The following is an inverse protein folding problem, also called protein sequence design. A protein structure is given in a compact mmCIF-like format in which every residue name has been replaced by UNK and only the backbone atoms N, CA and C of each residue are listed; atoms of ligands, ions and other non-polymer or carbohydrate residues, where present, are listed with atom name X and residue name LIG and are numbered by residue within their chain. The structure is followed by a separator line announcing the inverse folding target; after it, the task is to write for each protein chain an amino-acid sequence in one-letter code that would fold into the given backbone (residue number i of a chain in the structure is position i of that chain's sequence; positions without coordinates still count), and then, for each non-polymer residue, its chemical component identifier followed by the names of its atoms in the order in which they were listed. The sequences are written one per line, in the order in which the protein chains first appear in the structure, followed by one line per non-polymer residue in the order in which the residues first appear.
data_IF_306743036508
#
_entry.id   IF_306743036508
#
_cell.length_a   1.000
_cell.length_b   1.000
_cell.length_c   1.000
_cell.angle_alpha   90.00
_cell.angle_beta   90.00
_cell.angle_gamma   90.00
#
_symmetry.space_group_name_H-M   'P 1'
#
loop_
_entity.id
_entity.type
_entity.pdbx_description
1 polymer ?
#
# COMPACT_ATOMS: atom_id res chain seq x y z
N UNK A 1 -1.26 -1.34 18.32
CA UNK A 1 -0.16 -1.00 19.49
C UNK A 1 0.62 -2.34 20.22
N UNK A 2 1.81 -2.52 19.86
CA UNK A 2 2.57 -3.58 20.50
C UNK A 2 3.52 -2.43 20.96
N UNK A 3 3.70 -2.23 22.06
CA UNK A 3 4.94 -1.57 23.00
C UNK A 3 5.84 -2.39 23.44
N UNK A 4 7.28 -1.87 23.56
CA UNK A 4 8.06 -2.58 24.42
C UNK A 4 7.68 -2.66 26.07
N UNK A 5 8.44 -3.37 26.76
CA UNK A 5 8.06 -2.76 28.05
C UNK A 5 8.57 -1.50 28.77
N UNK A 6 9.19 -0.93 27.87
CA UNK A 6 9.77 0.62 28.18
C UNK A 6 8.79 1.74 27.40
N UNK A 7 7.72 1.13 26.98
CA UNK A 7 6.31 2.01 26.54
C UNK A 7 6.56 2.30 24.95
N UNK A 8 8.22 2.03 24.52
CA UNK A 8 8.16 2.52 22.85
C UNK A 8 7.81 1.62 21.89
N UNK A 9 7.51 2.86 21.06
CA UNK A 9 6.27 1.52 19.84
C UNK A 9 7.62 0.59 19.11
N UNK A 10 7.18 -0.58 18.77
CA UNK A 10 7.87 -1.57 18.83
C UNK A 10 7.62 -1.65 17.23
N UNK A 11 6.53 -1.73 16.79
CA UNK A 11 5.90 -2.10 15.31
C UNK A 11 4.61 -0.79 14.97
N UNK A 12 5.00 -0.27 13.79
CA UNK A 12 3.67 0.41 12.94
C UNK A 12 2.70 -0.73 12.18
N UNK A 13 1.59 -1.29 11.92
CA UNK A 13 0.86 -2.13 11.60
C UNK A 13 -0.38 -1.37 11.47
N UNK A 14 -0.82 -2.24 10.15
CA UNK A 14 -2.41 -1.55 10.18
C UNK A 14 -3.47 -2.20 11.24
N UNK A 15 -4.23 -1.55 11.81
CA UNK A 15 -5.61 -2.18 12.50
C UNK A 15 -6.86 -1.78 11.52
N UNK A 16 -7.50 -3.32 10.89
CA UNK A 16 -9.08 -3.29 10.76
C UNK A 16 -10.09 -2.24 11.50
N UNK A 17 -10.39 -1.13 10.65
CA UNK A 17 -11.50 -0.35 12.07
C UNK A 17 -13.00 -1.51 11.74
N UNK A 18 -13.45 -2.11 13.48
CA UNK A 18 -14.30 -3.06 13.32
C UNK A 18 -16.13 -1.66 13.74
N UNK A 19 -15.59 -0.37 13.18
CA UNK A 19 -16.58 0.35 13.56
C UNK A 19 -17.21 0.62 11.75
N UNK A 20 -16.89 -0.04 10.82
CA UNK A 20 -17.81 -0.24 9.59
C UNK A 20 -17.25 1.19 8.34
N UNK A 21 -15.93 1.19 7.96
CA UNK A 21 -15.66 1.72 6.94
C UNK A 21 -14.06 0.84 6.78
N UNK A 22 -13.90 0.60 5.43
CA UNK A 22 -13.19 -0.08 5.26
C UNK A 22 -11.49 0.75 4.98
N UNK A 23 -11.41 1.61 4.86
CA UNK A 23 -10.60 3.10 4.94
C UNK A 23 -10.64 3.87 5.78
N UNK A 24 -11.28 3.08 7.16
CA UNK A 24 -10.85 3.44 8.48
C UNK A 24 -10.12 2.46 9.56
N UNK A 25 -9.31 1.60 8.56
CA UNK A 25 -8.33 0.99 9.36
C UNK A 25 -7.21 1.82 9.39
N UNK A 26 -7.09 2.25 10.79
CA UNK A 26 -5.71 2.55 11.73
C UNK A 26 -5.14 2.03 11.42
N UNK A 27 -3.96 2.90 10.71
CA UNK A 27 -2.34 2.59 10.89
C UNK A 27 -1.78 2.66 12.09
N UNK A 28 -0.78 1.89 12.47
CA UNK A 28 0.57 2.25 13.60
C UNK A 28 1.18 3.26 13.10
N UNK A 29 1.64 4.13 13.71
CA UNK A 29 2.98 4.90 13.60
C UNK A 29 2.44 5.74 12.48
N UNK A 30 2.99 7.35 12.55
CA UNK A 30 3.31 8.45 11.83
C UNK A 30 3.64 8.18 10.44
N UNK A 31 4.81 7.56 10.11
CA UNK A 31 5.52 7.25 8.34
C UNK A 31 4.28 6.19 8.02
N UNK A 32 3.68 5.08 8.17
CA UNK A 32 2.88 4.70 7.86
C UNK A 32 1.66 5.23 6.84
N UNK A 33 0.44 6.18 8.02
CA UNK A 33 -0.20 6.82 8.14
C UNK A 33 -0.10 7.74 6.98
N UNK A 34 1.01 8.44 7.06
CA UNK A 34 1.41 9.42 5.93
C UNK A 34 1.42 9.74 4.70
N UNK A 35 2.50 8.02 4.56
CA UNK A 35 2.57 7.46 3.09
C UNK A 35 1.01 7.07 2.46
N UNK A 36 -0.34 6.32 3.28
CA UNK A 36 -0.94 5.52 2.94
C UNK A 36 -1.71 7.24 2.64
N UNK A 37 -2.04 8.05 3.33
CA UNK A 37 -2.57 9.31 3.37
C UNK A 37 -2.68 9.79 1.74
N UNK A 38 -1.42 9.89 1.50
CA UNK A 38 -0.80 10.37 0.32
C UNK A 38 -0.65 9.64 -0.71
N UNK A 39 -1.23 8.31 -0.87
CA UNK A 39 -1.51 6.92 -2.00
C UNK A 39 -3.11 7.05 -1.86
N UNK A 40 -3.50 7.31 -1.11
CA UNK A 40 -5.09 7.37 -1.09
C UNK A 40 -5.42 8.46 -2.02
N UNK A 41 -4.52 9.61 -1.42
CA UNK A 41 -5.44 11.09 -2.33
C UNK A 41 -4.62 11.02 -3.95
N UNK A 42 -3.86 10.33 -3.75
CA UNK A 42 -2.89 10.43 -5.60
C UNK A 42 -4.24 9.37 -6.10
N UNK A 43 -4.72 8.11 -5.68
CA UNK A 43 -5.75 7.62 -6.41
C UNK A 43 -6.72 8.56 -6.48
N UNK A 44 -7.21 9.30 -5.12
CA UNK A 44 -8.53 9.90 -5.84
C UNK A 44 -8.79 10.58 -6.76
N UNK A 45 -7.30 11.22 -6.88
CA UNK A 45 -7.64 12.71 -7.80
C UNK A 45 -7.18 11.97 -9.21
N UNK A 46 -6.52 10.85 -9.24
CA UNK A 46 -6.74 10.22 -10.66
C UNK A 46 -8.32 9.72 -10.44
N UNK A 47 -8.91 8.98 -9.99
CA UNK A 47 -10.57 8.33 -10.04
C UNK A 47 -11.34 9.78 -10.71
N UNK A 48 -11.65 11.14 -10.07
CA UNK A 48 -12.18 11.97 -10.30
C UNK A 48 -11.38 12.43 -11.65
N UNK A 49 -9.99 12.24 -11.88
CA UNK A 49 -9.83 13.14 -13.19
C UNK A 49 -10.53 12.12 -14.39
N UNK A 50 -10.98 10.84 -13.86
CA UNK A 50 -11.64 9.90 -15.44
C UNK A 50 -12.98 9.76 -15.16
N UNK A 51 -13.24 10.24 -13.69
CA UNK A 51 -15.10 10.71 -13.72
C UNK A 51 -15.30 12.10 -12.97
N UNK A 52 -15.10 13.04 -13.34
CA UNK A 52 -15.38 14.52 -12.56
C UNK A 52 -16.27 14.84 -12.56
N UNK A 53 -17.69 14.21 -13.23
CA UNK A 53 -18.91 14.29 -12.68
C UNK A 53 -19.25 13.86 -11.14
N UNK A 54 -18.58 12.76 -10.36
CA UNK A 54 -18.12 12.26 -9.16
C UNK A 54 -17.79 12.88 -8.13
N UNK A 55 -16.77 14.22 -8.52
CA UNK A 55 -16.09 14.51 -7.36
C UNK A 55 -17.55 15.42 -7.03
N UNK A 56 -18.10 16.29 -7.85
CA UNK A 56 -19.31 17.02 -7.19
C UNK A 56 -20.32 16.36 -6.34
N UNK A 57 -20.45 14.79 -6.63
CA UNK A 57 -21.02 14.46 -5.63
C UNK A 57 -20.36 13.51 -4.51
N UNK A 58 -19.50 13.85 -4.11
CA UNK A 58 -18.62 13.44 -3.31
C UNK A 58 -18.71 13.58 -2.21
N UNK A 59 -18.73 14.77 -1.63
CA UNK A 59 -19.15 15.51 -0.73
C UNK A 59 -20.70 15.35 0.06
N UNK A 60 -21.85 14.84 -0.80
CA UNK A 60 -22.96 14.66 -0.16
C UNK A 60 -23.38 13.03 -0.16
N UNK A 61 -24.66 12.42 0.39
CA UNK A 61 -24.84 11.03 0.49
C UNK A 61 -24.09 9.67 -0.08
N UNK A 62 -23.48 10.64 -1.44
CA UNK A 62 -23.16 9.63 -2.09
C UNK A 62 -21.81 9.38 -1.76
N UNK A 63 -21.77 9.95 -0.88
CA UNK A 63 -19.39 9.64 0.19
C UNK A 63 -19.19 8.48 0.06
N UNK A 64 -19.65 7.72 0.44
CA UNK A 64 -19.80 6.23 0.92
C UNK A 64 -19.75 5.13 -0.18
N UNK A 65 -20.53 5.84 -1.13
CA UNK A 65 -20.25 4.74 -2.14
C UNK A 65 -19.08 5.19 -3.28
N UNK A 66 -19.09 6.30 -3.46
CA UNK A 66 -17.71 6.94 -3.66
C UNK A 66 -16.39 6.26 -3.17
N UNK A 67 -16.57 6.23 -2.18
CA UNK A 67 -15.04 6.20 -1.14
C UNK A 67 -14.77 4.88 -2.02
N UNK A 68 -15.73 3.83 -1.67
CA UNK A 68 -14.94 2.29 -1.78
C UNK A 68 -14.60 2.29 -3.54
N UNK A 69 -14.82 3.16 -4.12
CA UNK A 69 -14.57 2.94 -5.43
C UNK A 69 -13.29 4.36 -5.94
N UNK A 70 -13.20 5.77 -5.26
CA UNK A 70 -12.07 6.78 -5.40
C UNK A 70 -11.00 5.62 -4.75
N UNK A 71 -11.03 6.15 -3.21
CA UNK A 71 -9.52 5.51 -2.40
C UNK A 71 -9.41 3.90 -2.52
N UNK A 72 -8.58 3.93 -1.62
CA UNK A 72 -8.25 2.31 -1.46
C UNK A 72 -8.99 1.57 -0.23
N UNK A 73 -9.21 0.48 -0.60
CA UNK A 73 -9.81 -0.49 0.76
C UNK A 73 -8.47 -0.76 1.22
N UNK A 74 -7.98 -1.11 2.75
CA UNK A 74 -7.48 -1.93 3.27
C UNK A 74 -8.10 -3.08 3.42
N UNK A 75 -7.02 -3.99 3.31
CA UNK A 75 -6.96 -5.46 3.17
C UNK A 75 -5.86 -6.42 4.26
N UNK A 76 -6.44 -6.74 4.92
CA UNK A 76 -5.60 -7.28 6.25
C UNK A 76 -4.44 -8.54 5.94
N UNK A 77 -5.15 -9.41 4.81
CA UNK A 77 -4.44 -10.29 4.13
C UNK A 77 -3.07 -9.64 3.71
N UNK A 78 -3.46 -8.74 3.15
CA UNK A 78 -2.23 -7.78 1.80
C UNK A 78 -1.42 -6.99 3.41
N UNK A 79 -2.16 -6.60 4.33
CA UNK A 79 -1.27 -6.37 5.33
C UNK A 79 -0.35 -7.02 6.07
N UNK A 80 -0.50 -8.20 6.52
CA UNK A 80 0.47 -9.77 6.74
C UNK A 80 1.55 -9.36 5.85
N UNK A 81 0.82 -10.19 4.82
CA UNK A 81 1.77 -10.39 3.44
C UNK A 81 2.69 -8.86 3.17
N UNK A 82 2.65 -8.07 3.03
CA UNK A 82 3.43 -6.53 3.16
C UNK A 82 4.70 -6.88 4.51
N UNK A 83 4.01 -7.14 5.84
CA UNK A 83 4.89 -7.24 7.16
C UNK A 83 5.96 -8.45 6.80
N UNK A 84 5.02 -9.78 6.42
CA UNK A 84 6.22 -10.30 6.21
C UNK A 84 6.96 -10.49 4.92
N UNK A 85 6.89 -9.60 3.49
CA UNK A 85 7.81 -9.73 2.85
C UNK A 85 8.91 -8.26 2.78
N UNK A 86 8.30 -7.83 3.75
CA UNK A 86 8.92 -6.46 4.43
C UNK A 86 10.42 -7.37 4.76
N UNK A 87 10.13 -8.15 5.94
CA UNK A 87 11.26 -8.27 6.59
C UNK A 87 12.17 -9.39 5.35
N UNK A 88 11.48 -9.94 4.85
CA UNK A 88 12.28 -10.91 3.88
C UNK A 88 12.98 -9.94 2.76
N UNK A 89 12.56 -8.16 2.44
CA UNK A 89 13.38 -8.23 1.22
C UNK A 89 14.34 -7.45 2.06
N UNK A 90 14.24 -6.57 3.71
CA UNK A 90 14.90 -6.07 4.77
C UNK A 90 16.62 -6.83 4.56
N UNK A 91 16.36 -8.11 5.19
CA UNK A 91 17.14 -9.26 5.11
C UNK A 91 18.10 -10.17 4.22
N UNK A 92 17.08 -10.36 3.41
CA UNK A 92 17.90 -11.02 2.11
C UNK A 92 17.72 -10.31 0.37
N UNK A 93 17.20 -9.00 0.49
CA UNK A 93 17.50 -8.30 -0.46
C UNK A 93 15.66 -8.05 -1.56
N UNK A 94 16.12 -7.28 -2.72
CA UNK A 94 15.05 -7.14 -3.57
C UNK A 94 15.43 -6.77 -4.72
N UNK A 95 15.06 -7.30 -5.81
CA UNK A 95 14.90 -7.68 -7.53
C UNK A 95 14.26 -8.39 -8.21
N UNK A 96 14.14 -7.07 -9.31
CA UNK A 96 13.18 -7.69 -10.39
C UNK A 96 11.70 -8.31 -9.53
N UNK A 97 11.25 -7.57 -8.76
CA UNK A 97 10.42 -7.86 -8.18
C UNK A 97 9.76 -9.42 -7.47
N UNK A 98 11.26 -9.65 -7.07
CA UNK A 98 11.74 -10.85 -6.39
C UNK A 98 12.16 -10.95 -4.82
N UNK A 99 12.19 -11.41 -3.83
CA UNK A 99 13.04 -12.01 -2.99
C UNK A 99 13.52 -13.21 -2.96
N UNK A 100 14.88 -13.01 -2.78
CA UNK A 100 15.60 -14.70 -2.67
C UNK A 100 15.23 -15.83 -1.72
N UNK A 101 14.48 -16.56 -2.54
CA UNK A 101 14.10 -17.61 -1.70
C UNK A 101 13.10 -17.38 -1.45
N UNK A 102 11.76 -16.51 -1.41
CA UNK A 102 11.01 -16.26 -1.15
C UNK A 102 9.82 -15.76 -2.77
N UNK A 103 10.53 -15.68 -3.86
CA UNK A 103 10.02 -15.24 -5.13
C UNK A 103 9.14 -14.11 -5.27
N UNK A 104 8.07 -14.31 -5.63
CA UNK A 104 7.47 -12.51 -5.88
C UNK A 104 6.16 -12.69 -5.18
N UNK A 105 5.34 -11.62 -5.59
CA UNK A 105 4.08 -11.57 -4.28
C UNK A 105 3.33 -12.55 -5.31
N UNK A 106 2.86 -12.89 -6.05
CA UNK A 106 2.17 -13.84 -6.66
C UNK A 106 2.65 -15.41 -6.03
N UNK A 107 3.80 -15.06 -5.86
CA UNK A 107 4.30 -16.79 -5.52
C UNK A 107 3.72 -17.20 -4.50
N UNK A 108 4.32 -15.90 -3.33
CA UNK A 108 3.31 -15.66 -2.22
C UNK A 108 1.90 -15.82 -1.72
N UNK A 109 1.50 -15.01 -2.04
CA UNK A 109 -0.39 -14.92 -2.25
C UNK A 109 -0.71 -16.44 -2.56
N UNK A 110 -0.11 -17.04 -4.11
CA UNK A 110 -0.87 -18.79 -3.89
C UNK A 110 -0.46 -19.07 -3.02
N UNK A 111 0.89 -19.66 -2.23
CA UNK A 111 0.66 -20.30 -1.28
C UNK A 111 0.00 -19.97 -0.10
N UNK A 112 -0.59 -18.62 0.37
CA UNK A 112 -2.10 -18.85 1.45
C UNK A 112 -2.68 -18.68 0.88
N UNK A 113 -3.49 -19.62 -0.35
CA UNK A 113 -4.13 -19.38 -0.98
C UNK A 113 -4.90 -17.78 -1.22
N UNK A 114 -4.70 -17.00 -1.29
CA UNK A 114 -5.12 -15.50 -1.70
C UNK A 114 -5.52 -15.41 -2.82
N UNK A 115 -6.53 -15.09 -3.82
CA UNK A 115 -7.07 -14.44 -4.62
C UNK A 115 -6.62 -14.65 -5.70
N UNK A 116 -6.02 -15.98 -6.15
CA UNK A 116 -5.16 -16.91 -7.38
C UNK A 116 -5.39 -15.81 -8.58
N UNK A 117 -6.37 -15.29 -8.84
CA UNK A 117 -6.52 -14.87 -10.21
C UNK A 117 -6.77 -12.86 -10.60
N UNK A 118 -6.34 -12.61 -9.25
CA UNK A 118 -6.54 -11.31 -9.12
C UNK A 118 -4.87 -10.32 -9.44
N UNK A 119 -4.64 -9.32 -9.98
CA UNK A 119 -3.23 -8.56 -10.65
C UNK A 119 -3.13 -7.64 -9.67
N UNK A 120 -1.82 -7.74 -9.00
CA UNK A 120 -1.19 -7.57 -7.93
C UNK A 120 0.17 -6.66 -8.36
N UNK A 121 0.32 -6.33 -7.51
CA UNK A 121 1.64 -5.25 -7.75
C UNK A 121 2.37 -5.23 -6.11
N UNK A 122 4.17 -5.66 -6.50
CA UNK A 122 4.24 -4.82 -5.11
C UNK A 122 5.22 -4.00 -5.38
N UNK A 123 5.40 -2.88 -4.75
CA UNK A 123 6.33 -1.58 -4.81
C UNK A 123 6.79 -2.15 -3.11
N UNK A 124 8.47 -2.05 -3.12
CA UNK A 124 9.38 -2.13 -2.02
C UNK A 124 10.04 -0.56 -1.89
N UNK A 125 9.85 0.06 -1.43
CA UNK A 125 10.72 1.28 -1.49
C UNK A 125 11.72 1.40 0.15
N UNK A 126 12.86 2.25 0.04
CA UNK A 126 14.04 2.26 0.98
C UNK A 126 14.86 2.89 1.10
N UNK A 127 15.37 3.28 2.13
CA UNK A 127 16.80 4.25 2.62
C UNK A 127 15.95 5.82 2.48
N UNK A 128 14.50 5.94 2.80
CA UNK A 128 13.59 7.34 2.98
C UNK A 128 13.73 8.05 4.06
N UNK A 129 14.16 9.07 3.82
CA UNK A 129 13.76 10.11 5.01
C UNK A 129 12.64 10.21 5.55
N UNK A 130 11.84 10.17 4.85
CA UNK A 130 10.20 10.41 5.59
C UNK A 130 9.52 9.84 4.68
N UNK A 131 7.71 9.62 4.74
CA UNK A 131 7.09 9.57 3.93
C UNK A 131 6.64 9.71 2.85
N UNK A 132 6.92 11.21 2.52
CA UNK A 132 6.63 11.98 0.89
C UNK A 132 7.82 11.22 0.40
N UNK A 133 9.16 11.34 0.78
CA UNK A 133 10.04 10.47 0.06
C UNK A 133 10.06 9.02 -0.54
N UNK A 134 8.99 8.02 0.45
CA UNK A 134 8.40 6.68 -0.04
C UNK A 134 7.61 7.00 -1.19
N UNK A 135 6.69 8.12 -1.13
CA UNK A 135 5.71 8.22 -1.81
C UNK A 135 6.30 8.79 -3.30
N UNK A 136 6.97 9.48 -3.38
CA UNK A 136 7.73 10.13 -4.66
C UNK A 136 8.60 8.67 -5.42
N UNK A 137 9.51 8.11 -4.77
CA UNK A 137 9.97 6.49 -5.08
C UNK A 137 8.96 5.22 -5.83
N UNK A 138 7.67 5.59 -5.16
CA UNK A 138 6.88 5.06 -5.99
C UNK A 138 5.82 5.27 -6.72
N UNK A 139 5.49 7.03 -6.88
CA UNK A 139 5.48 7.23 -8.20
C UNK A 139 6.51 6.83 -9.51
N UNK A 140 7.65 7.60 -9.19
CA UNK A 140 8.85 7.40 -10.18
C UNK A 140 9.21 5.76 -10.97
N UNK A 141 8.69 5.09 -9.90
CA UNK A 141 8.69 3.67 -9.63
C UNK A 141 7.35 3.01 -11.22
N UNK A 142 6.19 3.82 -10.71
CA UNK A 142 4.91 2.92 -11.14
C UNK A 142 5.16 4.02 -12.87
N UNK A 143 5.42 5.13 -12.78
CA UNK A 143 5.35 5.89 -13.90
C UNK A 143 6.75 5.10 -14.92
N UNK A 144 7.96 5.34 -14.49
CA UNK A 144 9.08 4.08 -15.51
C UNK A 144 8.45 2.88 -15.90
N UNK A 145 7.57 2.17 -15.12
CA UNK A 145 7.11 0.90 -15.60
C UNK A 145 5.73 1.01 -16.79
N UNK A 146 5.06 2.17 -16.42
CA UNK A 146 3.92 2.88 -17.45
C UNK A 146 4.71 2.95 -19.07
N UNK A 147 5.71 4.12 -19.04
CA UNK A 147 6.44 4.48 -19.92
C UNK A 147 7.07 3.49 -20.51
N UNK A 148 7.46 2.43 -20.23
CA UNK A 148 8.03 1.45 -20.80
C UNK A 148 7.65 0.31 -21.20
N UNK A 149 6.19 -0.16 -20.64
CA UNK A 149 5.34 -1.23 -21.22
C UNK A 149 3.62 -1.00 -21.39
N UNK A 150 3.60 0.79 -21.16
CA UNK A 150 2.18 1.54 -21.96
C UNK A 150 1.11 0.29 -21.36
N UNK A 151 0.90 -0.13 -20.05
CA UNK A 151 0.19 -1.22 -19.68
C UNK A 151 -0.99 -0.84 -18.15
N UNK A 152 -1.53 -0.46 -17.72
CA UNK A 152 -3.11 0.06 -17.03
C UNK A 152 -2.37 0.01 -15.74
N UNK A 153 -2.03 -1.47 -15.63
CA UNK A 153 -1.50 -2.35 -14.22
C UNK A 153 -0.30 -1.52 -13.51
N UNK A 154 0.24 -0.60 -13.90
CA UNK A 154 1.57 0.80 -13.78
C UNK A 154 0.77 1.98 -12.99
N UNK A 155 -0.89 1.95 -13.03
CA UNK A 155 -1.50 2.84 -12.41
C UNK A 155 -2.26 2.58 -11.42
N UNK A 156 -1.74 3.61 -10.49
CA UNK A 156 -2.99 3.61 -8.63
C UNK A 156 -4.54 3.48 -9.07
N UNK A 157 -4.93 4.00 -10.08
CA UNK A 157 -6.57 3.53 -10.47
C UNK A 157 -6.85 2.53 -10.64
N UNK A 158 -6.26 1.60 -11.37
CA UNK A 158 -6.09 0.03 -11.90
C UNK A 158 -6.52 -0.65 -10.43
N UNK A 159 -5.97 -0.59 -9.09
CA UNK A 159 -5.98 -1.26 -7.95
C UNK A 159 -7.36 -0.98 -6.83
N UNK A 160 -8.12 -1.40 -6.29
CA UNK A 160 -8.86 -1.39 -5.02
C UNK A 160 -8.50 -1.60 -3.79
N UNK A 161 -7.62 -2.40 -4.22
CA UNK A 161 -7.07 -3.00 -1.97
C UNK A 161 -5.47 -2.31 -1.79
N UNK A 162 -5.48 -2.47 -0.93
CA UNK A 162 -4.20 -1.68 -0.48
C UNK A 162 -3.65 -2.83 0.95
N UNK A 163 -2.26 -3.40 0.61
CA UNK A 163 -1.82 -3.44 2.33
C UNK A 163 -0.74 -3.02 2.27
N UNK A 164 -0.10 -2.91 3.63
CA UNK A 164 1.17 -2.16 3.91
C UNK A 164 1.71 -2.44 4.98
N UNK A 165 3.70 -2.38 4.72
CA UNK A 165 3.98 -2.26 6.08
C UNK A 165 5.15 -1.80 6.41
N UNK A 166 5.43 -1.20 7.40
CA UNK A 166 7.12 0.17 7.47
C UNK A 166 7.68 -0.38 8.59
N UNK A 167 8.93 -0.22 8.01
CA UNK A 167 9.96 -0.61 9.53
C UNK A 167 10.67 0.96 8.90
N UNK A 168 11.51 0.86 10.42
CA UNK A 168 12.46 1.94 11.13
C UNK A 168 13.57 1.04 10.86
N UNK A 169 15.05 1.72 10.00
CA UNK A 169 16.67 0.94 10.58
C UNK A 169 17.36 1.79 10.31
N UNK A 170 18.09 2.28 11.30
CA UNK A 170 19.38 3.72 11.26
C UNK A 170 18.85 4.88 11.08
N UNK A 171 17.58 5.36 11.35
CA UNK A 171 17.14 6.52 10.97
C UNK A 171 16.07 6.27 9.65
N UNK A 172 16.37 5.01 8.55
CA UNK A 172 15.84 5.52 7.50
C UNK A 172 14.38 4.55 7.48
N UNK A 173 13.71 4.96 6.63
CA UNK A 173 12.07 4.56 6.50
C UNK A 173 12.55 3.60 5.15
N UNK A 174 11.86 2.19 5.60
CA UNK A 174 11.46 1.29 4.50
C UNK A 174 9.61 0.82 4.52
N UNK A 175 9.14 0.90 3.43
CA UNK A 175 8.05 0.37 2.98
C UNK A 175 8.08 -1.01 2.31
N UNK A 176 6.81 -1.50 2.24
CA UNK A 176 6.18 -2.50 1.57
C UNK A 176 4.74 -2.34 0.88
N UNK A 177 4.34 -1.86 0.14
CA UNK A 177 3.13 -1.40 -0.20
C UNK A 177 2.74 -2.77 -1.80
N UNK A 178 1.18 -3.47 -1.29
CA UNK A 178 1.19 -4.28 -2.07
C UNK A 178 -0.70 -3.44 -2.39
N UNK A 179 -0.31 -3.57 -3.89
CA UNK A 179 -1.63 -3.22 -4.51
C UNK A 179 -2.96 -4.06 -5.10
N UNK A 180 -3.42 -4.27 -5.21
CA UNK A 180 -4.64 -5.32 -6.32
C UNK A 180 -5.68 -5.17 -6.53
N UNK A 181 -6.42 -5.26 -7.70
CA UNK A 181 -7.44 -4.98 -7.95
C UNK A 181 -8.83 -5.62 -7.41
#
# INVERSE_FOLDING_TARGET
YEFSAQGALVSAGWVENTGGGAYDAGCYGHMAQDLFDQLNEEKKDLYFEEYPDREDEYDGDMHRVYDRYAGFQMDMALNKAADYRLDGAMEGGYADDRIPGEGTINDYLSLINYRRNASCLELYVRDCGDASEAFDKIKEKLDKRRQSKNDRKYSMEYYRRLGMAHREKDGKQYFMVILMR
#
